data_IF_315816270085
#
_entry.id   IF_315816270085
#
_cell.length_a   1.000
_cell.length_b   1.000
_cell.length_c   1.000
_cell.angle_alpha   90.00
_cell.angle_beta   90.00
_cell.angle_gamma   90.00
#
_symmetry.space_group_name_H-M   'P 1'
#
loop_
_entity.id
_entity.type
_entity.pdbx_description
1 polymer ?
#
# COMPACT_ATOMS: atom_id res chain seq x y z
N UNK A 1 10.57 17.69 55.20
CA UNK A 1 9.87 16.44 53.88
C UNK A 1 11.18 16.78 53.24
N UNK A 2 12.30 15.66 53.42
CA UNK A 2 13.12 15.14 52.51
C UNK A 2 13.03 14.84 51.25
N UNK A 3 12.61 15.65 50.41
CA UNK A 3 12.78 15.29 49.09
C UNK A 3 14.01 14.75 48.30
N UNK A 4 14.47 13.20 48.03
CA UNK A 4 15.82 12.84 47.69
C UNK A 4 15.75 13.47 46.35
N UNK A 5 16.19 14.03 46.01
CA UNK A 5 16.31 14.25 44.16
C UNK A 5 16.91 13.37 43.50
N UNK A 6 16.91 12.98 41.70
CA UNK A 6 17.56 12.21 41.58
C UNK A 6 19.14 12.38 41.34
N UNK A 7 19.80 11.38 41.13
CA UNK A 7 21.58 11.29 41.19
C UNK A 7 21.72 11.85 39.52
N UNK A 8 22.56 12.35 39.56
CA UNK A 8 23.08 12.42 37.68
C UNK A 8 23.49 11.35 37.31
N UNK A 9 24.03 10.33 38.37
CA UNK A 9 24.84 8.85 37.84
C UNK A 9 23.83 7.84 37.42
N UNK A 10 22.37 8.45 38.25
CA UNK A 10 21.16 7.90 37.70
C UNK A 10 20.38 7.83 36.25
N UNK A 11 20.64 9.31 36.72
CA UNK A 11 20.01 10.00 34.85
C UNK A 11 21.15 9.21 33.96
N UNK A 12 22.54 9.59 33.73
CA UNK A 12 23.01 9.21 33.07
C UNK A 12 23.32 7.23 32.69
N UNK A 13 23.36 6.31 33.69
CA UNK A 13 22.89 5.12 33.57
C UNK A 13 21.72 4.68 32.63
N UNK A 14 20.90 5.29 33.13
CA UNK A 14 19.29 4.98 32.55
C UNK A 14 19.46 5.01 30.62
N UNK A 15 20.44 6.61 30.54
CA UNK A 15 20.23 7.17 29.18
C UNK A 15 21.53 5.77 28.62
N UNK A 16 22.44 5.38 29.25
CA UNK A 16 23.12 4.34 28.40
C UNK A 16 22.49 3.25 28.21
N UNK A 17 21.72 2.69 29.17
CA UNK A 17 21.46 1.52 29.00
C UNK A 17 20.22 1.54 27.62
N UNK A 18 19.48 2.76 28.08
CA UNK A 18 18.67 2.94 26.55
C UNK A 18 19.51 3.15 25.02
N UNK A 19 20.35 3.30 25.37
CA UNK A 19 21.23 3.85 24.29
C UNK A 19 21.51 2.12 23.34
N UNK A 20 22.01 1.44 24.34
CA UNK A 20 22.25 -0.06 23.64
C UNK A 20 20.93 -0.82 23.45
N UNK A 21 20.24 -0.53 24.13
CA UNK A 21 19.06 -1.46 24.11
C UNK A 21 18.15 -0.99 22.50
N UNK A 22 18.46 0.53 22.36
CA UNK A 22 17.79 1.05 20.59
C UNK A 22 18.24 0.44 19.77
N UNK A 23 19.75 0.61 20.03
CA UNK A 23 21.13 -0.23 18.67
C UNK A 23 20.94 -1.15 18.53
N UNK A 24 20.20 -2.39 19.82
CA UNK A 24 19.97 -3.71 19.19
C UNK A 24 18.69 -3.56 18.45
N UNK A 25 17.58 -3.03 18.91
CA UNK A 25 16.32 -3.01 18.71
C UNK A 25 16.00 -2.34 17.31
N UNK A 26 16.52 -1.59 16.74
CA UNK A 26 16.30 -0.28 15.43
C UNK A 26 16.29 -1.22 14.01
N UNK A 27 17.28 -2.00 13.82
CA UNK A 27 17.11 -2.82 12.91
C UNK A 27 16.23 -3.72 12.92
N UNK A 28 15.92 -4.36 13.60
CA UNK A 28 14.60 -5.36 13.90
C UNK A 28 13.67 -4.65 13.40
N UNK A 29 13.72 -3.50 14.28
CA UNK A 29 12.00 -2.59 13.80
C UNK A 29 12.13 -1.96 12.52
N UNK A 30 13.15 -1.71 11.79
CA UNK A 30 12.98 -1.51 10.85
C UNK A 30 12.03 -2.68 9.49
N UNK A 31 13.08 -3.97 9.85
CA UNK A 31 12.67 -5.01 9.05
C UNK A 31 11.16 -5.30 9.00
N UNK A 32 10.29 -5.27 10.58
CA UNK A 32 9.25 -5.35 10.82
C UNK A 32 8.55 -4.43 10.43
N UNK A 33 8.93 -2.93 10.40
CA UNK A 33 7.98 -2.13 9.08
C UNK A 33 7.77 -2.40 8.24
N UNK A 34 8.87 -2.80 7.04
CA UNK A 34 8.59 -3.21 5.74
C UNK A 34 8.01 -4.62 5.94
N UNK A 35 8.15 -5.24 6.24
CA UNK A 35 7.46 -6.91 5.94
C UNK A 35 5.57 -6.34 6.78
N UNK A 36 4.98 -5.71 7.58
CA UNK A 36 3.81 -5.37 7.89
C UNK A 36 3.89 -4.23 6.12
N UNK A 37 4.62 -3.26 5.56
CA UNK A 37 3.97 -3.10 4.29
C UNK A 37 3.87 -3.71 3.32
N UNK A 38 4.72 -4.76 2.96
CA UNK A 38 4.56 -5.70 2.18
C UNK A 38 3.14 -6.82 2.71
N UNK A 39 2.65 -7.32 3.66
CA UNK A 39 1.56 -7.70 3.85
C UNK A 39 0.25 -6.53 3.70
N UNK A 40 0.60 -5.65 3.64
CA UNK A 40 -0.50 -4.47 3.34
C UNK A 40 -0.92 -4.62 2.01
N UNK A 41 0.66 -3.85 1.66
CA UNK A 41 0.13 -4.08 0.06
C UNK A 41 -0.14 -5.13 -0.68
N UNK A 42 0.04 -6.28 -0.54
CA UNK A 42 -0.79 -7.44 -0.66
C UNK A 42 -1.40 -7.76 -0.69
N UNK A 43 -2.45 -7.09 0.76
CA UNK A 43 -3.76 -7.06 1.28
C UNK A 43 -4.61 -6.27 0.67
N UNK A 44 -4.21 -5.02 0.25
CA UNK A 44 -5.18 -4.06 -0.56
C UNK A 44 -5.32 -4.41 -1.95
N UNK A 45 -4.23 -5.05 -2.95
CA UNK A 45 -3.82 -5.65 -3.93
C UNK A 45 -4.97 -7.07 -3.99
N UNK A 46 -5.02 -7.81 -3.37
CA UNK A 46 -6.31 -8.73 -3.02
C UNK A 46 -7.36 -7.92 -3.03
N UNK A 47 -7.85 -7.37 -2.17
CA UNK A 47 -8.96 -6.47 -2.26
C UNK A 47 -9.54 -6.17 -3.12
N UNK A 48 -8.58 -5.24 -4.06
CA UNK A 48 -8.65 -4.56 -5.66
C UNK A 48 -9.05 -5.68 -6.54
N UNK A 49 -8.15 -6.94 -6.66
CA UNK A 49 -8.16 -7.67 -7.41
C UNK A 49 -9.68 -8.20 -7.33
N UNK A 50 -9.95 -9.01 -6.31
CA UNK A 50 -11.06 -9.48 -6.02
C UNK A 50 -12.20 -8.41 -6.41
N UNK A 51 -12.41 -6.95 -6.31
CA UNK A 51 -13.39 -6.37 -6.87
C UNK A 51 -13.15 -6.16 -8.38
N UNK A 52 -12.21 -5.84 -8.73
CA UNK A 52 -11.86 -6.08 -10.22
C UNK A 52 -12.54 -7.77 -10.70
N UNK A 53 -12.16 -8.58 -10.28
CA UNK A 53 -12.98 -9.69 -10.71
C UNK A 53 -14.31 -9.85 -10.85
N UNK A 54 -15.01 -9.75 -9.74
CA UNK A 54 -16.25 -9.35 -9.19
C UNK A 54 -17.06 -8.46 -10.16
N UNK A 55 -16.61 -7.32 -10.72
CA UNK A 55 -16.98 -6.20 -11.38
C UNK A 55 -17.32 -7.31 -13.08
N UNK A 56 -15.67 -7.64 -13.22
CA UNK A 56 -15.77 -8.38 -14.83
C UNK A 56 -16.87 -9.45 -14.71
N UNK A 57 -16.61 -10.32 -13.90
CA UNK A 57 -18.11 -11.44 -14.20
C UNK A 57 -19.58 -10.57 -14.03
N UNK A 58 -19.83 -9.47 -12.96
CA UNK A 58 -20.83 -9.19 -13.46
C UNK A 58 -21.31 -7.97 -14.53
N UNK A 59 -20.05 -8.00 -15.16
CA UNK A 59 -20.06 -6.97 -16.51
C UNK A 59 -21.39 -7.34 -17.67
N UNK A 60 -21.30 -8.40 -17.85
CA UNK A 60 -22.51 -8.75 -18.88
C UNK A 60 -23.61 -8.73 -18.45
N UNK A 61 -24.00 -8.90 -17.14
CA UNK A 61 -25.30 -8.58 -16.45
C UNK A 61 -25.89 -7.18 -16.86
N UNK A 62 -25.06 -6.13 -15.76
CA UNK A 62 -25.00 -4.89 -15.71
C UNK A 62 -25.25 -4.20 -16.49
N UNK A 63 -24.79 -4.88 -17.67
CA UNK A 63 -24.40 -3.99 -19.32
C UNK A 63 -26.05 -4.21 -19.83
N UNK A 64 -26.72 -5.25 -19.31
CA UNK A 64 -27.94 -5.53 -20.24
C UNK A 64 -28.28 -6.59 -21.59
N UNK A 65 -26.48 -7.52 -21.26
CA UNK A 65 -26.29 -8.04 -21.82
C UNK A 65 -25.17 -8.21 -22.57
N UNK A 66 -24.54 -6.89 -22.12
CA UNK A 66 -22.76 -6.84 -22.94
C UNK A 66 -22.09 -7.73 -22.95
N UNK A 67 -20.67 -7.42 -23.71
CA UNK A 67 -19.62 -8.13 -23.50
C UNK A 67 -18.96 -8.18 -22.40
N UNK A 68 -18.06 -9.15 -21.69
CA UNK A 68 -17.13 -9.06 -20.68
C UNK A 68 -16.29 -8.00 -21.00
N UNK A 69 -16.55 -7.25 -19.78
CA UNK A 69 -15.27 -6.44 -19.92
C UNK A 69 -14.75 -5.77 -18.16
N UNK A 70 -13.67 -5.83 -18.19
CA UNK A 70 -13.07 -5.15 -17.05
C UNK A 70 -13.58 -3.77 -16.90
N UNK A 71 -13.41 -3.07 -15.35
CA UNK A 71 -13.77 -1.56 -15.04
C UNK A 71 -13.35 -0.79 -15.70
N UNK A 72 -13.41 0.62 -16.51
CA UNK A 72 -12.71 1.44 -16.45
C UNK A 72 -11.80 2.35 -15.07
N UNK A 73 -10.87 2.76 -15.02
CA UNK A 73 -10.40 3.61 -14.46
C UNK A 73 -11.01 4.29 -13.33
N UNK A 74 -12.24 5.53 -14.09
CA UNK A 74 -13.35 5.96 -13.71
C UNK A 74 -14.17 4.98 -12.75
N UNK A 75 -14.29 3.78 -13.10
CA UNK A 75 -15.74 3.06 -12.53
C UNK A 75 -14.64 2.56 -11.25
N UNK A 76 -13.29 2.09 -11.57
CA UNK A 76 -12.61 1.85 -10.21
C UNK A 76 -12.25 2.60 -8.98
N UNK A 77 -12.37 3.83 -9.45
CA UNK A 77 -12.33 5.04 -8.45
C UNK A 77 -13.74 5.42 -7.75
N UNK A 78 -14.65 5.17 -8.08
CA UNK A 78 -16.18 5.63 -8.04
C UNK A 78 -16.43 4.62 -6.98
N UNK A 79 -16.74 5.19 -5.62
CA UNK A 79 -17.11 4.25 -4.29
C UNK A 79 -18.49 3.86 -4.68
N UNK A 80 -18.78 2.26 -4.40
CA UNK A 80 -19.77 1.36 -4.65
C UNK A 80 -19.75 0.97 -6.23
N UNK A 81 -19.07 1.39 -6.95
CA UNK A 81 -18.43 0.58 -8.52
C UNK A 81 -18.05 -0.85 -8.48
N UNK A 82 -17.00 -0.64 -8.14
CA UNK A 82 -16.00 -1.85 -7.96
C UNK A 82 -15.62 -2.19 -6.71
N UNK A 83 -15.53 -1.02 -5.95
CA UNK A 83 -15.09 -0.95 -4.39
C UNK A 83 -15.94 -0.89 -3.75
N UNK A 84 -16.10 -0.77 -2.68
CA UNK A 84 -17.18 -0.61 -1.42
C UNK A 84 -16.99 0.74 -0.83
N UNK A 85 -15.63 1.06 -0.76
CA UNK A 85 -14.85 2.22 0.38
C UNK A 85 -13.93 2.98 -0.86
N UNK A 86 -13.75 3.84 -0.48
CA UNK A 86 -12.05 4.53 -1.24
C UNK A 86 -10.86 3.39 -1.44
N UNK A 87 -10.70 3.65 -2.52
CA UNK A 87 -9.24 3.02 -2.86
C UNK A 87 -8.15 2.93 -1.96
N UNK A 88 -7.95 1.63 -1.26
CA UNK A 88 -6.74 1.08 0.07
C UNK A 88 -5.57 2.12 -0.48
N UNK A 89 -4.91 2.80 0.72
CA UNK A 89 -3.79 3.16 0.30
C UNK A 89 -2.42 2.12 -0.31
N UNK A 90 -1.84 2.76 -1.01
CA UNK A 90 -0.45 1.83 -0.95
C UNK A 90 0.13 2.00 0.08
N UNK A 91 0.73 1.22 0.62
CA UNK A 91 1.76 1.46 1.71
C UNK A 91 3.12 1.99 1.30
N UNK A 92 3.50 1.89 0.54
CA UNK A 92 4.99 1.97 -0.26
C UNK A 92 4.94 3.98 -0.71
N UNK A 93 3.53 4.50 -1.07
CA UNK A 93 3.65 5.72 -1.53
C UNK A 93 3.27 6.70 -0.03
N UNK A 94 4.10 7.96 -0.09
CA UNK A 94 3.19 8.80 0.87
C UNK A 94 2.51 9.76 0.64
N UNK A 95 2.22 11.04 1.43
CA UNK A 95 1.51 12.06 0.97
C UNK A 95 -0.11 11.58 0.33
N UNK A 96 -0.68 12.46 -0.11
CA UNK A 96 -2.03 12.27 -1.19
C UNK A 96 -2.36 11.92 -2.33
N UNK A 97 -1.24 11.13 -2.76
CA UNK A 97 -1.36 10.16 -4.03
C UNK A 97 -1.37 8.77 -3.85
N UNK A 98 -1.52 8.40 -2.54
CA UNK A 98 -1.57 6.75 -1.97
C UNK A 98 -2.71 6.61 -2.52
N UNK A 99 -3.38 6.97 -2.78
CA UNK A 99 -4.89 5.81 -3.01
C UNK A 99 -4.81 6.18 -4.58
N UNK A 100 -4.52 7.00 -5.43
CA UNK A 100 -4.64 6.89 -6.83
C UNK A 100 -4.28 5.95 -7.84
N UNK A 101 -5.12 5.89 -8.74
CA UNK A 101 -4.86 4.80 -9.32
C UNK A 101 -4.82 5.52 -10.85
N UNK A 102 -3.52 5.54 -11.33
CA UNK A 102 -3.14 5.95 -13.00
C UNK A 102 -3.46 4.82 -13.89
N UNK A 103 -3.99 5.04 -14.52
CA UNK A 103 -4.30 4.28 -15.95
C UNK A 103 -3.27 4.12 -17.04
N UNK A 104 -3.11 2.60 -17.24
CA UNK A 104 -1.31 2.46 -18.17
C UNK A 104 -2.11 1.56 -19.09
N UNK A 105 -1.01 1.25 -20.71
CA UNK A 105 -1.50 0.57 -21.25
C UNK A 105 0.22 -0.28 -21.25
N UNK A 106 0.95 0.25 -20.02
CA UNK A 106 2.54 -0.68 -19.99
C UNK A 106 1.78 -2.24 -18.55
N UNK A 107 2.91 -2.55 -19.54
CA UNK A 107 3.21 -4.21 -18.53
C UNK A 107 3.08 -4.16 -17.32
N UNK A 108 2.70 -5.41 -16.28
CA UNK A 108 2.70 -4.86 -14.87
C UNK A 108 3.66 -4.97 -14.66
N UNK A 109 4.13 -4.40 -13.66
CA UNK A 109 5.28 -3.85 -12.70
C UNK A 109 6.14 -2.97 -13.02
N UNK A 110 5.59 -2.15 -14.25
CA UNK A 110 6.22 -0.66 -15.04
C UNK A 110 5.69 0.20 -13.94
N UNK A 111 6.52 1.21 -13.10
CA UNK A 111 6.03 2.68 -12.56
C UNK A 111 6.02 3.62 -13.93
N UNK A 112 4.57 3.84 -13.78
CA UNK A 112 3.67 5.04 -14.56
C UNK A 112 3.57 6.28 -13.96
N UNK A 113 4.01 7.81 -14.58
CA UNK A 113 4.27 8.76 -14.06
C UNK A 113 5.35 8.65 -12.80
N UNK A 114 4.92 9.67 -12.03
CA UNK A 114 5.38 10.02 -11.08
C UNK A 114 4.97 10.01 -9.53
N UNK A 115 3.59 9.71 -9.82
CA UNK A 115 2.44 10.35 -8.33
C UNK A 115 2.37 9.17 -7.15
N UNK A 116 3.14 7.76 -7.56
CA UNK A 116 2.88 7.01 -6.81
C UNK A 116 1.76 6.24 -6.65
N UNK A 117 1.10 5.58 -5.78
CA UNK A 117 -0.83 5.04 -5.56
C UNK A 117 -0.47 3.44 -6.39
N UNK A 118 -1.20 3.11 -7.11
CA UNK A 118 -1.53 2.22 -8.16
C UNK A 118 -1.86 2.62 -9.55
N UNK A 119 -0.95 1.30 -10.38
CA UNK A 119 -1.11 1.54 -11.68
C UNK A 119 -2.56 0.63 -12.06
N UNK A 120 -3.34 0.97 -13.18
CA UNK A 120 -3.99 -0.06 -13.59
C UNK A 120 -4.28 -0.16 -15.02
N UNK A 121 -4.69 -1.42 -15.58
CA UNK A 121 -4.86 -1.30 -16.94
C UNK A 121 -5.78 -1.88 -17.18
N UNK A 122 -6.74 -1.19 -17.74
CA UNK A 122 -8.30 -1.71 -17.79
C UNK A 122 -8.37 -2.81 -19.20
N UNK A 123 -7.18 -2.49 -19.98
CA UNK A 123 -7.12 -3.55 -21.37
C UNK A 123 -7.22 -4.77 -20.36
N UNK A 124 -6.49 -5.08 -19.82
CA UNK A 124 -5.95 -6.65 -18.84
C UNK A 124 -6.70 -6.75 -17.76
N UNK A 125 -7.40 -6.01 -17.20
CA UNK A 125 -7.76 -5.70 -15.94
C UNK A 125 -6.28 -6.02 -14.80
N UNK A 126 -5.23 -5.28 -14.94
CA UNK A 126 -3.90 -5.73 -13.70
C UNK A 126 -4.13 -4.95 -13.30
N UNK A 127 -3.74 -4.65 -12.29
CA UNK A 127 -3.36 -3.77 -10.74
C UNK A 127 -2.35 -4.30 -10.08
N UNK A 128 -1.12 -3.13 -10.02
CA UNK A 128 -0.18 -3.57 -9.20
C UNK A 128 0.35 -1.84 -8.22
N UNK A 129 1.19 -2.09 -7.64
CA UNK A 129 1.63 -0.64 -6.87
C UNK A 129 2.59 0.15 -8.16
N UNK A 130 2.64 1.40 -7.76
CA UNK A 130 3.26 2.16 -8.73
C UNK A 130 3.77 2.84 -7.90
N UNK A 131 5.23 2.03 -7.45
CA UNK A 131 6.29 2.54 -6.68
C UNK A 131 7.39 1.29 -6.70
N UNK A 132 8.29 2.15 -6.60
CA UNK A 132 10.25 1.20 -7.06
C UNK A 132 10.79 1.68 -5.79
N UNK A 133 10.36 0.88 -4.45
CA UNK A 133 11.25 0.89 -3.16
C UNK A 133 11.85 -0.21 -3.20
N UNK A 134 13.36 0.03 -3.62
CA UNK A 134 14.67 -0.60 -3.29
C UNK A 134 14.69 -2.07 -2.73
N UNK A 135 14.71 -3.32 -3.57
CA UNK A 135 14.72 -4.12 -2.69
C UNK A 135 13.62 -4.87 -2.10
N UNK A 136 12.53 -4.46 -2.99
CA UNK A 136 11.00 -4.64 -2.24
C UNK A 136 10.81 -5.40 -3.47
N UNK A 137 10.30 -5.27 -4.72
CA UNK A 137 9.84 -5.51 -5.87
C UNK A 137 8.28 -5.82 -6.07
N UNK A 138 7.72 -4.46 -5.10
CA UNK A 138 5.73 -3.99 -4.92
C UNK A 138 5.46 -4.32 -6.31
N UNK A 139 5.90 -4.20 -7.00
CA UNK A 139 5.59 -3.59 -8.67
C UNK A 139 5.20 -5.05 -9.37
N UNK A 140 5.88 -6.02 -8.82
CA UNK A 140 5.55 -7.57 -9.45
C UNK A 140 4.62 -8.36 -8.78
N UNK A 141 4.14 -7.98 -7.44
CA UNK A 141 3.04 -8.62 -6.74
C UNK A 141 1.83 -8.09 -7.67
#
# INVERSE_FOLDING_TARGET
>A
MNRKGFTLIELVTVIVILGILAAVALPAYLDYKTDAQKAACKGALGALRAGIANFYARSVTDSGGGTLAYPTTAQLTTIGAVMSDVIPDNPFTTGTTKNTVTETSSTKGTVVGGSGGWCYNPASGQIWANTNTSGIGENAW
#
